data_IF_907281906674
#
_entry.id   IF_907281906674
#
_cell.length_a   1.000
_cell.length_b   1.000
_cell.length_c   1.000
_cell.angle_alpha   90.00
_cell.angle_beta   90.00
_cell.angle_gamma   90.00
#
_symmetry.space_group_name_H-M   'P 1'
#
loop_
_entity.id
_entity.type
_entity.pdbx_description
1 polymer ?
#
# COMPACT_ATOMS: atom_id res chain seq x y z
N UNK A 1 -26.52 2.30 -18.13
CA UNK A 1 -26.03 3.39 -18.30
C UNK A 1 -24.79 2.52 -17.38
N UNK A 2 -23.67 3.35 -18.41
CA UNK A 2 -22.12 3.19 -17.80
C UNK A 2 -21.98 4.21 -17.01
N UNK A 3 -21.68 3.72 -15.39
CA UNK A 3 -21.14 4.97 -14.29
C UNK A 3 -20.03 5.36 -14.75
N UNK A 4 -20.29 7.14 -15.24
CA UNK A 4 -19.10 7.79 -15.25
C UNK A 4 -17.63 7.65 -14.35
N UNK A 5 -16.59 6.44 -14.57
CA UNK A 5 -15.36 6.96 -13.57
C UNK A 5 -15.12 8.46 -13.24
N UNK A 6 -15.42 8.37 -11.86
CA UNK A 6 -15.01 9.58 -11.40
C UNK A 6 -13.46 9.66 -11.67
N UNK A 7 -13.18 10.45 -12.21
CA UNK A 7 -11.52 11.26 -12.47
C UNK A 7 -11.04 11.43 -10.46
N UNK A 8 -9.28 10.98 -11.07
CA UNK A 8 -8.62 11.18 -9.41
C UNK A 8 -8.82 13.14 -9.52
N UNK A 9 -9.19 13.04 -8.20
CA UNK A 9 -9.45 14.65 -8.18
C UNK A 9 -8.03 15.39 -7.13
N UNK A 10 -7.97 16.11 -7.49
CA UNK A 10 -6.71 17.25 -6.24
C UNK A 10 -7.39 17.32 -5.12
N UNK A 11 -7.26 16.56 -4.02
CA UNK A 11 -7.98 16.94 -2.79
C UNK A 11 -6.43 17.32 -1.82
N UNK A 12 -7.04 18.04 -0.82
CA UNK A 12 -5.69 18.63 0.52
C UNK A 12 -5.69 17.28 1.08
N UNK A 13 -4.06 17.23 1.31
CA UNK A 13 -3.88 16.01 2.00
C UNK A 13 -4.52 15.68 3.19
N UNK A 14 -4.60 17.06 4.53
CA UNK A 14 -5.73 17.04 5.17
C UNK A 14 -7.07 16.38 5.69
N UNK A 15 -7.84 16.40 4.03
CA UNK A 15 -8.61 15.84 3.88
C UNK A 15 -8.71 14.63 3.36
N UNK A 16 -7.33 13.90 3.42
CA UNK A 16 -7.58 12.62 2.91
C UNK A 16 -6.78 11.63 4.07
N UNK A 17 -5.58 12.37 5.18
CA UNK A 17 -4.51 12.25 6.14
C UNK A 17 -5.43 10.53 6.67
N UNK A 18 -6.34 11.03 7.59
CA UNK A 18 -6.92 9.97 8.74
C UNK A 18 -7.31 8.65 7.76
N UNK A 19 -8.03 8.84 6.53
CA UNK A 19 -8.48 7.52 5.70
C UNK A 19 -7.29 6.86 5.18
N UNK A 20 -6.15 7.25 4.77
CA UNK A 20 -4.94 6.64 4.26
C UNK A 20 -4.01 6.02 6.05
N UNK A 21 -4.28 6.79 6.87
CA UNK A 21 -4.05 5.63 8.31
C UNK A 21 -4.80 5.04 8.58
N UNK A 22 -6.12 4.95 8.18
CA UNK A 22 -6.64 4.15 8.78
C UNK A 22 -6.62 2.83 7.82
N UNK A 23 -6.47 2.78 6.25
CA UNK A 23 -6.39 2.05 5.73
C UNK A 23 -5.16 1.33 5.59
N UNK A 24 -4.52 1.88 6.01
CA UNK A 24 -2.37 1.60 6.44
C UNK A 24 -2.86 0.10 7.63
N UNK A 25 -3.42 1.24 8.65
CA UNK A 25 -3.85 0.31 10.44
C UNK A 25 -4.80 -0.95 10.08
N UNK A 26 -5.52 -1.23 8.64
CA UNK A 26 -6.42 -2.04 8.58
C UNK A 26 -5.37 -3.00 7.78
N UNK A 27 -4.76 -2.77 6.54
CA UNK A 27 -4.21 -3.42 6.00
C UNK A 27 -3.17 -4.32 7.02
N UNK A 28 -2.25 -3.63 7.29
CA UNK A 28 -1.32 -3.83 8.65
C UNK A 28 -1.85 -5.29 9.27
N UNK A 29 -3.23 -4.98 10.09
CA UNK A 29 -3.67 -6.03 10.58
C UNK A 29 -4.27 -7.19 9.68
N UNK A 30 -5.01 -7.21 8.69
CA UNK A 30 -4.80 -7.99 7.86
C UNK A 30 -3.43 -9.03 8.00
N UNK A 31 -2.54 -8.13 7.51
CA UNK A 31 -1.13 -8.95 7.64
C UNK A 31 -0.57 -9.82 8.58
N UNK A 32 -1.04 -9.63 10.06
CA UNK A 32 -0.43 -9.77 11.43
C UNK A 32 -1.52 -11.32 11.88
N UNK A 33 -2.93 -10.85 11.32
CA UNK A 33 -4.21 -12.05 10.88
C UNK A 33 -3.30 -13.27 10.31
N UNK A 34 -2.75 -13.19 9.14
CA UNK A 34 -1.85 -13.88 8.42
C UNK A 34 -0.57 -14.74 8.74
N UNK A 35 0.04 -13.76 9.74
CA UNK A 35 1.16 -14.06 10.59
C UNK A 35 0.69 -15.12 11.84
N UNK A 36 -0.80 -15.02 12.30
CA UNK A 36 -0.98 -16.28 12.88
C UNK A 36 -1.73 -17.39 12.33
N UNK A 37 -2.26 -17.12 11.26
CA UNK A 37 -3.19 -18.08 10.70
C UNK A 37 -1.95 -18.92 10.15
N UNK A 38 -0.85 -18.53 9.19
CA UNK A 38 0.36 -19.28 8.84
C UNK A 38 1.82 -19.08 9.56
N UNK A 39 1.92 -19.47 10.40
CA UNK A 39 2.88 -20.38 11.32
C UNK A 39 3.90 -21.14 11.07
N UNK A 40 3.43 -22.00 10.15
CA UNK A 40 4.70 -22.51 9.41
C UNK A 40 4.50 -22.25 7.74
N UNK A 41 5.53 -22.57 7.00
CA UNK A 41 6.99 -22.77 7.22
C UNK A 41 7.50 -21.06 8.06
N UNK A 42 8.37 -20.93 8.50
CA UNK A 42 8.97 -20.01 9.54
C UNK A 42 9.28 -18.85 8.68
N UNK A 43 9.45 -18.91 7.00
CA UNK A 43 9.57 -17.99 6.01
C UNK A 43 8.36 -17.56 5.40
N UNK A 44 7.23 -18.55 5.50
CA UNK A 44 6.06 -17.71 5.12
C UNK A 44 5.34 -16.69 6.58
N UNK A 45 5.84 -17.54 7.28
CA UNK A 45 5.40 -16.24 8.91
C UNK A 45 6.17 -14.76 8.65
N UNK A 46 7.13 -15.35 8.45
CA UNK A 46 8.02 -13.79 8.50
C UNK A 46 7.94 -12.97 7.36
N UNK A 47 7.44 -13.29 6.21
CA UNK A 47 7.03 -12.82 4.87
C UNK A 47 6.39 -11.91 5.42
N UNK A 48 5.36 -12.62 5.97
CA UNK A 48 3.52 -12.14 6.37
C UNK A 48 3.77 -10.53 7.23
N UNK A 49 5.00 -10.84 8.82
CA UNK A 49 5.53 -10.29 9.36
C UNK A 49 6.23 -8.69 8.51
N UNK A 50 6.98 -9.22 7.74
CA UNK A 50 7.85 -8.14 6.88
C UNK A 50 6.74 -6.92 6.29
N UNK A 51 5.75 -7.60 5.63
CA UNK A 51 4.54 -7.03 5.09
C UNK A 51 3.85 -6.14 6.29
N UNK A 52 3.83 -6.85 7.16
CA UNK A 52 2.94 -5.69 8.41
C UNK A 52 3.69 -5.04 8.94
N UNK A 53 4.96 -4.83 8.79
CA UNK A 53 5.93 -4.04 9.43
C UNK A 53 6.43 -2.82 8.37
N UNK A 54 6.52 -2.85 6.94
CA UNK A 54 5.99 -2.39 5.74
C UNK A 54 4.95 -1.44 6.45
N UNK A 55 3.23 -1.70 6.68
CA UNK A 55 2.44 -0.90 7.17
C UNK A 55 2.25 -0.06 8.09
N UNK A 56 3.55 -0.38 8.99
CA UNK A 56 3.73 -0.05 10.52
C UNK A 56 4.54 1.34 9.86
N UNK A 57 5.37 0.91 9.39
CA UNK A 57 6.47 2.33 8.43
C UNK A 57 5.59 3.10 7.97
N UNK A 58 4.49 2.97 6.96
CA UNK A 58 3.59 4.02 6.20
C UNK A 58 2.45 4.87 7.36
N UNK A 59 2.17 3.87 8.55
CA UNK A 59 1.34 4.24 9.43
C UNK A 59 2.23 5.29 10.22
N UNK A 60 3.21 5.26 10.87
CA UNK A 60 4.25 5.98 11.72
C UNK A 60 5.12 7.41 10.48
N UNK A 61 4.89 7.06 9.37
CA UNK A 61 5.12 8.12 8.35
C UNK A 61 4.11 8.94 8.42
N UNK A 62 3.16 9.03 8.23
CA UNK A 62 1.62 9.63 8.01
C UNK A 62 1.42 10.58 9.34
N UNK A 63 1.57 9.68 10.44
CA UNK A 63 1.96 10.20 11.67
C UNK A 63 2.67 11.49 11.73
N UNK A 64 3.96 11.04 11.10
CA UNK A 64 4.91 12.61 10.81
C UNK A 64 4.20 13.10 10.24
N UNK A 65 3.53 13.16 8.98
CA UNK A 65 2.82 14.12 8.03
C UNK A 65 1.57 14.89 8.90
N UNK A 66 0.58 14.29 9.83
CA UNK A 66 0.10 14.43 10.67
C UNK A 66 0.56 16.20 11.43
N UNK A 67 1.45 15.38 11.99
CA UNK A 67 2.34 16.43 12.96
C UNK A 67 2.78 17.70 12.74
N UNK A 68 3.23 17.58 11.20
CA UNK A 68 3.30 18.84 10.15
C UNK A 68 2.33 19.79 9.96
N UNK A 69 1.64 18.95 10.10
CA UNK A 69 0.29 19.82 9.39
C UNK A 69 -0.10 20.45 10.20
N UNK A 70 -0.68 20.05 11.49
CA UNK A 70 -0.81 20.46 12.65
C UNK A 70 0.11 21.48 13.39
N UNK A 71 1.26 21.19 12.78
CA UNK A 71 2.45 22.37 13.32
C UNK A 71 2.10 24.07 12.28
N UNK A 72 2.25 23.62 11.33
CA UNK A 72 1.99 24.39 10.36
C UNK A 72 0.84 23.98 9.14
N UNK A 73 -0.34 24.32 9.78
CA UNK A 73 -1.57 24.32 8.66
C UNK A 73 -1.49 24.84 7.00
N UNK A 74 -0.77 25.69 7.25
CA UNK A 74 -0.60 26.15 5.41
C UNK A 74 0.45 25.28 4.60
N UNK A 75 1.22 24.53 5.54
CA UNK A 75 1.67 23.29 4.49
C UNK A 75 0.49 22.65 3.95
N UNK A 76 -0.60 21.86 4.44
CA UNK A 76 -1.61 21.12 4.14
C UNK A 76 -2.52 22.03 3.22
N UNK A 77 -2.53 23.05 2.84
CA UNK A 77 -3.19 23.97 2.09
C UNK A 77 -2.62 24.15 0.36
N UNK A 78 -1.12 24.22 1.18
CA UNK A 78 -0.85 24.29 -0.38
C UNK A 78 -0.31 23.01 -0.89
N UNK A 79 -0.51 21.97 -0.41
CA UNK A 79 -0.10 20.73 -1.10
C UNK A 79 -1.37 19.39 -1.39
N UNK A 80 -1.31 19.55 -2.50
CA UNK A 80 -2.74 18.73 -3.65
C UNK A 80 -1.90 17.56 -3.77
N UNK A 81 -3.00 16.17 -3.45
CA UNK A 81 -2.71 14.99 -4.02
C UNK A 81 -3.41 14.58 -4.79
N UNK A 82 -2.72 14.12 -5.46
CA UNK A 82 -3.88 13.50 -6.68
C UNK A 82 -4.89 11.91 -6.10
N UNK A 83 -5.84 12.11 -5.85
CA UNK A 83 -6.85 11.08 -5.32
C UNK A 83 -8.27 10.92 -5.65
N UNK A 84 -8.44 9.20 -5.45
CA UNK A 84 -9.39 9.15 -6.65
C UNK A 84 -10.57 8.77 -4.92
N UNK A 85 -11.87 9.13 -4.85
CA UNK A 85 -12.49 9.01 -3.57
C UNK A 85 -13.13 7.63 -4.05
N UNK A 86 -13.19 7.02 -5.44
CA UNK A 86 -13.58 5.81 -5.45
C UNK A 86 -12.74 4.45 -4.86
N UNK A 87 -11.74 4.99 -5.35
CA UNK A 87 -10.28 3.96 -4.25
C UNK A 87 -10.66 3.71 -2.98
N UNK A 88 -10.64 4.33 -2.40
CA UNK A 88 -11.28 4.62 -0.99
C UNK A 88 -12.45 3.66 -0.70
N UNK A 89 -13.58 3.94 -1.21
CA UNK A 89 -14.92 3.56 -1.15
C UNK A 89 -14.68 1.65 -1.62
N UNK A 90 -13.91 1.66 -2.62
CA UNK A 90 -13.40 0.07 -2.90
C UNK A 90 -12.77 -0.70 -2.14
N UNK A 91 -11.51 0.51 -1.64
CA UNK A 91 -10.47 -0.39 -1.29
C UNK A 91 -10.86 -0.58 0.67
N UNK A 92 -12.29 0.34 0.99
CA UNK A 92 -12.60 -0.16 2.63
C UNK A 92 -13.62 -1.43 2.31
N UNK A 93 -13.89 -1.42 1.28
CA UNK A 93 -15.08 -2.41 0.90
C UNK A 93 -14.63 -3.67 1.03
N UNK A 94 -12.98 -3.83 0.03
CA UNK A 94 -12.26 -4.69 -0.18
C UNK A 94 -11.05 -5.45 1.01
N UNK A 95 -10.75 -4.40 2.26
CA UNK A 95 -10.51 -4.66 3.59
C UNK A 95 -11.74 -5.52 4.56
N UNK A 96 -12.62 -4.61 4.31
CA UNK A 96 -13.91 -5.25 5.12
C UNK A 96 -13.84 -6.86 4.32
N UNK A 97 -14.35 -6.76 3.51
CA UNK A 97 -14.43 -8.30 3.14
C UNK A 97 -13.51 -9.54 3.34
N UNK A 98 -12.12 -8.63 3.20
CA UNK A 98 -11.19 -9.69 3.60
C UNK A 98 -10.87 -9.96 4.66
N UNK A 99 -11.04 -8.89 5.86
CA UNK A 99 -10.78 -9.20 7.23
C UNK A 99 -11.86 -10.20 7.66
N UNK A 100 -12.85 -10.20 7.02
CA UNK A 100 -13.85 -11.15 7.77
C UNK A 100 -14.20 -12.56 6.92
N UNK A 101 -13.31 -12.73 5.67
CA UNK A 101 -12.53 -13.92 5.50
C UNK A 101 -11.50 -14.81 5.62
N UNK A 102 -10.53 -13.81 6.13
CA UNK A 102 -9.61 -14.30 6.99
C UNK A 102 -9.66 -14.59 8.33
N UNK A 103 -10.74 -13.90 9.57
CA UNK A 103 -11.06 -14.71 10.31
C UNK A 103 -11.96 -16.12 10.09
N UNK A 104 -12.66 -16.34 9.07
CA UNK A 104 -12.92 -17.68 8.78
C UNK A 104 -11.93 -18.99 8.34
N UNK A 105 -11.19 -18.34 8.46
CA UNK A 105 -9.42 -18.96 7.40
C UNK A 105 -9.84 -19.03 6.31
N UNK A 106 -8.21 -19.13 5.63
CA UNK A 106 -8.27 -18.57 4.12
C UNK A 106 -6.72 -19.93 3.81
N UNK A 107 -6.85 -20.11 2.88
CA UNK A 107 -5.99 -20.94 2.32
C UNK A 107 -4.50 -19.99 1.93
N UNK A 108 -3.08 -19.93 1.80
CA UNK A 108 -2.38 -19.08 2.11
C UNK A 108 -1.98 -18.58 0.25
N UNK A 109 -2.96 -19.41 -0.74
CA UNK A 109 -3.10 -18.83 -2.04
C UNK A 109 -3.96 -17.51 -2.14
N UNK A 110 -4.89 -17.95 -1.36
CA UNK A 110 -6.02 -17.30 -1.16
C UNK A 110 -5.62 -15.91 -0.52
N UNK A 111 -4.66 -15.74 0.61
CA UNK A 111 -3.99 -14.90 1.02
C UNK A 111 -2.99 -14.18 0.00
N UNK A 112 -2.33 -14.32 -0.43
CA UNK A 112 -1.47 -14.07 -1.51
C UNK A 112 -2.46 -13.20 -2.77
N UNK A 113 -3.42 -13.76 -2.80
CA UNK A 113 -4.40 -13.35 -3.97
C UNK A 113 -4.63 -11.97 -3.23
N UNK A 114 -5.25 -11.75 -1.93
CA UNK A 114 -5.73 -10.47 -1.00
C UNK A 114 -4.68 -9.70 -1.17
N UNK A 115 -3.12 -10.09 -0.52
CA UNK A 115 -2.42 -9.34 -0.74
C UNK A 115 -2.02 -8.79 -1.86
N UNK A 116 -2.01 -8.82 -3.36
CA UNK A 116 -2.33 -8.88 -4.45
C UNK A 116 -2.87 -7.57 -4.51
N UNK A 117 -3.98 -8.05 -4.59
CA UNK A 117 -5.28 -6.47 -4.75
C UNK A 117 -5.56 -5.98 -3.96
N UNK A 118 -4.73 -5.77 -2.83
CA UNK A 118 -4.38 -4.55 -1.90
C UNK A 118 -3.14 -3.95 -2.45
N UNK A 119 -2.21 -4.08 -2.89
CA UNK A 119 -0.91 -3.37 -3.04
C UNK A 119 -1.15 -3.23 -4.82
N UNK A 120 -2.44 -3.52 -5.44
CA UNK A 120 -2.25 -2.92 -6.49
C UNK A 120 -3.36 -1.66 -6.76
N UNK A 121 -3.73 -1.46 -4.91
CA UNK A 121 -4.89 -0.58 -4.79
C UNK A 121 -4.61 0.95 -5.22
N UNK A 122 -3.15 1.45 -5.21
CA UNK A 122 -2.15 2.90 -5.35
C UNK A 122 -2.58 3.29 -4.03
N UNK A 123 -2.87 2.75 -3.14
CA UNK A 123 -2.95 3.51 -1.80
C UNK A 123 -1.32 4.12 -1.27
N UNK A 124 -0.26 3.42 -2.01
CA UNK A 124 0.96 3.52 -1.61
C UNK A 124 1.44 4.78 -2.19
N UNK A 125 1.01 4.88 -3.20
CA UNK A 125 1.67 5.72 -4.18
C UNK A 125 0.47 7.10 -3.89
N UNK A 126 -0.54 7.15 -3.11
CA UNK A 126 -0.89 8.08 -2.67
C UNK A 126 0.05 8.50 -1.18
N UNK A 127 0.41 7.46 -0.14
CA UNK A 127 0.79 7.86 0.51
C UNK A 127 2.38 8.65 0.51
N UNK A 128 3.21 8.06 -0.81
CA UNK A 128 4.50 8.29 -1.25
C UNK A 128 4.18 10.23 -1.55
N UNK A 129 2.98 10.34 -1.86
CA UNK A 129 2.49 11.65 -2.55
C UNK A 129 2.34 12.73 -1.13
N UNK A 130 1.58 12.13 -0.53
CA UNK A 130 1.37 12.73 0.90
C UNK A 130 3.18 13.36 2.15
N UNK A 131 3.77 12.10 1.55
CA UNK A 131 5.08 12.60 2.04
C UNK A 131 5.61 13.62 1.47
N UNK A 132 5.62 14.15 0.23
CA UNK A 132 6.13 15.23 -0.22
C UNK A 132 6.21 16.47 0.62
N UNK A 133 5.06 16.45 1.78
CA UNK A 133 4.77 17.42 2.58
C UNK A 133 6.49 17.29 3.71
N UNK A 134 7.18 16.26 4.21
CA UNK A 134 8.03 16.04 4.53
C UNK A 134 9.31 16.50 3.79
N UNK A 135 10.09 17.30 4.03
CA UNK A 135 11.16 17.82 3.87
C UNK A 135 12.03 17.46 3.89
N UNK A 136 11.95 15.69 3.91
CA UNK A 136 13.37 14.82 3.29
C UNK A 136 13.42 14.11 2.46
N UNK A 137 14.30 14.39 1.14
CA UNK A 137 13.91 13.73 0.02
C UNK A 137 14.97 12.08 0.27
N UNK A 138 15.33 12.04 0.82
CA UNK A 138 16.33 10.36 1.57
C UNK A 138 15.22 9.30 1.59
N UNK A 139 14.74 10.23 2.88
CA UNK A 139 13.21 9.36 3.34
C UNK A 139 12.27 9.00 2.30
N UNK A 140 12.31 9.86 1.40
CA UNK A 140 11.08 9.23 0.16
C UNK A 140 11.56 8.52 -0.09
N UNK A 141 13.30 8.60 -0.87
CA UNK A 141 13.68 7.06 -1.55
C UNK A 141 13.52 5.85 -0.75
N UNK A 142 14.02 6.19 0.45
CA UNK A 142 13.77 5.17 1.19
C UNK A 142 12.60 3.87 1.18
N UNK A 143 11.09 4.91 1.86
CA UNK A 143 10.05 4.67 1.21
C UNK A 143 9.63 3.96 0.02
N UNK A 144 10.00 4.44 -1.02
CA UNK A 144 9.97 3.53 -2.49
C UNK A 144 10.88 2.65 -2.98
N UNK A 145 11.85 2.55 -2.50
CA UNK A 145 12.83 1.64 -2.04
C UNK A 145 11.98 0.32 -1.75
N UNK A 146 11.38 0.13 -0.36
CA UNK A 146 10.80 -0.79 0.37
C UNK A 146 9.77 -0.98 -0.58
N UNK A 147 8.97 -0.35 -0.53
CA UNK A 147 7.76 -0.78 -2.08
C UNK A 147 8.29 -1.80 -2.72
N UNK A 148 8.88 -2.27 -3.44
CA UNK A 148 9.43 -2.22 -5.13
C UNK A 148 10.04 -4.04 -4.17
N UNK A 149 10.73 -4.10 -3.09
CA UNK A 149 11.22 -5.06 -2.69
C UNK A 149 10.06 -5.98 -1.99
N UNK A 150 9.12 -5.57 -1.46
CA UNK A 150 8.20 -5.63 -0.48
C UNK A 150 6.95 -6.75 -1.61
N UNK A 151 6.68 -5.93 -3.01
CA UNK A 151 6.41 -6.76 -4.39
C UNK A 151 7.33 -7.96 -4.73
N UNK A 152 8.45 -7.66 -4.81
CA UNK A 152 9.10 -8.64 -5.38
C UNK A 152 9.11 -9.64 -4.10
N UNK A 153 9.50 -10.01 -2.77
CA UNK A 153 8.66 -11.09 -2.32
C UNK A 153 7.94 -11.38 -1.97
N UNK A 154 6.64 -10.64 -2.53
CA UNK A 154 5.19 -11.34 -2.74
C UNK A 154 5.16 -12.30 -4.12
N UNK A 155 6.24 -11.99 -5.12
CA UNK A 155 6.07 -12.70 -6.37
C UNK A 155 6.74 -13.87 -5.98
N UNK A 156 8.12 -13.51 -5.33
CA UNK A 156 8.86 -15.02 -4.97
C UNK A 156 8.28 -15.71 -3.74
N UNK A 157 7.48 -15.25 -3.38
CA UNK A 157 6.55 -16.22 -2.09
C UNK A 157 5.18 -16.81 -3.32
N UNK A 158 5.03 -16.54 -3.75
CA UNK A 158 4.13 -16.99 -4.77
C UNK A 158 4.57 -18.27 -5.34
N UNK A 159 5.44 -17.64 -6.20
CA UNK A 159 6.29 -18.41 -7.29
C UNK A 159 6.77 -19.98 -6.36
N UNK A 160 7.57 -19.92 -4.94
CA UNK A 160 7.77 -20.59 -4.26
C UNK A 160 6.71 -21.87 -3.53
N UNK A 161 5.76 -21.23 -3.37
CA UNK A 161 4.57 -21.64 -2.10
C UNK A 161 2.91 -21.96 -3.38
N UNK A 162 3.09 -21.68 -4.50
CA UNK A 162 2.47 -22.34 -5.24
C UNK A 162 2.25 -22.41 -6.51
N UNK A 163 1.39 -23.23 -7.28
CA UNK A 163 1.66 -23.51 -8.14
C UNK A 163 0.79 -22.44 -9.50
N UNK A 164 -0.23 -21.39 -9.13
CA UNK A 164 -1.13 -20.68 -9.95
C UNK A 164 0.33 -19.62 -10.27
N UNK A 165 -0.09 -20.19 -11.88
CA UNK A 165 0.79 -19.05 -13.08
C UNK A 165 0.29 -17.77 -12.91
N UNK A 166 -1.52 -17.87 -12.87
CA UNK A 166 -2.12 -16.32 -13.02
C UNK A 166 -1.60 -15.93 -12.06
N UNK A 167 -1.68 -16.33 -10.34
CA UNK A 167 -1.34 -15.79 -9.40
C UNK A 167 0.06 -14.76 -9.29
N UNK A 168 1.00 -15.50 -10.13
CA UNK A 168 2.33 -15.10 -10.47
C UNK A 168 2.72 -14.32 -11.11
N UNK A 169 1.38 -14.02 -12.64
CA UNK A 169 2.03 -12.93 -13.01
C UNK A 169 1.19 -11.70 -13.26
N UNK A 170 0.33 -12.06 -11.64
CA UNK A 170 -0.32 -10.65 -11.22
C UNK A 170 0.85 -9.92 -10.54
N UNK A 171 1.75 -10.98 -10.02
CA UNK A 171 2.33 -10.20 -8.43
C UNK A 171 3.84 -9.42 -9.97
N UNK A 172 4.14 -10.38 -11.16
CA UNK A 172 5.26 -10.04 -11.75
C UNK A 172 4.79 -8.74 -11.75
N UNK A 173 3.43 -8.80 -12.80
CA UNK A 173 3.11 -7.15 -13.54
C UNK A 173 2.82 -6.24 -12.47
N UNK A 174 2.86 -6.41 -11.13
CA UNK A 174 2.73 -5.47 -9.79
C UNK A 174 4.28 -5.12 -9.85
N UNK A 175 5.33 -5.85 -9.54
CA UNK A 175 6.41 -5.80 -9.82
C UNK A 175 6.92 -4.56 -10.55
N UNK A 176 6.65 -4.72 -11.95
CA UNK A 176 7.34 -4.22 -13.12
C UNK A 176 6.54 -2.75 -13.35
N UNK A 177 5.04 -2.66 -13.24
CA UNK A 177 4.51 -1.19 -12.72
C UNK A 177 4.96 -0.50 -11.62
N UNK A 178 5.18 -0.69 -10.34
CA UNK A 178 6.21 -0.17 -9.30
C UNK A 178 7.31 0.28 -10.28
N UNK A 179 8.66 -0.79 -10.61
CA UNK A 179 9.78 -0.30 -11.02
C UNK A 179 9.79 0.84 -12.64
N UNK A 180 8.48 1.00 -13.35
CA UNK A 180 8.15 1.73 -14.25
C UNK A 180 7.55 3.16 -13.60
N UNK A 181 7.10 3.15 -12.27
CA UNK A 181 6.40 4.25 -11.74
C UNK A 181 7.66 4.91 -11.03
N UNK A 182 8.68 3.77 -10.48
CA UNK A 182 9.90 4.98 -10.19
C UNK A 182 11.04 5.37 -11.03
N UNK A 183 10.81 4.92 -12.27
CA UNK A 183 11.90 5.33 -13.47
C UNK A 183 11.46 6.52 -14.09
N UNK A 184 9.90 6.66 -14.21
CA UNK A 184 9.31 7.71 -14.14
C UNK A 184 9.04 9.27 -13.28
N UNK A 185 9.49 8.68 -11.94
CA UNK A 185 9.36 9.54 -10.93
C UNK A 185 10.75 10.35 -10.93
N UNK A 186 11.98 9.28 -10.95
CA UNK A 186 13.03 10.17 -11.26
C UNK A 186 13.49 10.80 -12.10
N UNK A 187 12.86 10.39 -13.55
CA UNK A 187 13.04 11.35 -14.74
C UNK A 187 12.17 12.77 -14.20
N UNK A 188 11.40 12.76 -13.84
CA UNK A 188 10.62 14.17 -13.07
C UNK A 188 11.39 15.22 -12.03
N UNK A 189 12.56 14.42 -11.72
CA UNK A 189 12.50 14.87 -10.26
C UNK A 189 14.38 15.29 -10.69
N UNK A 190 14.75 14.88 -11.98
CA UNK A 190 16.17 15.61 -12.88
C UNK A 190 15.63 17.49 -13.15
N UNK A 191 16.69 17.81 -12.49
CA UNK A 191 16.56 19.60 -12.66
C UNK A 191 17.06 20.09 -13.99
#
# INVERSE_FOLDING_TARGET
MPAARQRARRTTIREILDTAIELEKKTMGLYVAFVQAFARPEEVRNFWFGMARHEAGHCGALALVETVIDSDPRAAARTRVWFDPTTVTRLRSLLGAYVREARTGVSLERAFEMAIDLEASELEDVVIDMLSVVKDPEWRRRAIQLLIHDLGDLSYMIERHTRNESLLARADALVEQAAGRLARRRRAARP
#
